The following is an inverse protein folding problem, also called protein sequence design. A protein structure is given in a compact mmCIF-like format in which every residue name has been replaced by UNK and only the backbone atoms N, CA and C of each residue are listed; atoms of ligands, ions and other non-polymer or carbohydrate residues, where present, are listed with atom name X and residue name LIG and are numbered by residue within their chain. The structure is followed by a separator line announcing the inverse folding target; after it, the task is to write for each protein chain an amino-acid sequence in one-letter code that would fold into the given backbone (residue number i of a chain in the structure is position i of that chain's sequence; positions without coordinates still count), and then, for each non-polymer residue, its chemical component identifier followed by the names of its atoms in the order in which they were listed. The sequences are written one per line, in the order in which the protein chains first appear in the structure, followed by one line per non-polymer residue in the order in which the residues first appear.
data_IF_623304013283
#
_entry.id   IF_623304013283
#
_cell.length_a   1.000
_cell.length_b   1.000
_cell.length_c   1.000
_cell.angle_alpha   90.00
_cell.angle_beta   90.00
_cell.angle_gamma   90.00
#
_symmetry.space_group_name_H-M   'P 1'
#
loop_
_entity.id
_entity.type
_entity.pdbx_description
1 polymer ?
#
# COMPACT_ATOMS: atom_id res chain seq x y z
N UNK A 1 4.12 -1.59 -13.09
CA UNK A 1 2.29 -1.41 -13.05
C UNK A 1 1.46 -0.28 -13.21
N UNK A 2 0.64 -0.13 -14.15
CA UNK A 2 -0.18 1.41 -14.67
C UNK A 2 -1.06 1.19 -14.59
N UNK A 3 -1.79 2.62 -14.10
CA UNK A 3 -3.41 2.66 -14.11
C UNK A 3 -4.17 1.19 -12.98
N UNK A 4 -3.50 1.25 -11.92
CA UNK A 4 -4.00 0.04 -10.91
C UNK A 4 -5.51 0.44 -10.11
N UNK A 5 -6.48 -0.01 -10.33
CA UNK A 5 -7.84 0.36 -9.61
C UNK A 5 -8.18 -0.74 -8.99
N UNK A 6 -8.41 -0.29 -7.71
CA UNK A 6 -8.84 -1.16 -6.29
C UNK A 6 -10.67 -1.01 -6.68
N UNK A 7 -11.32 -1.45 -7.42
CA UNK A 7 -12.82 -2.27 -7.32
C UNK A 7 -13.47 -1.60 -5.98
N UNK A 8 -13.33 -3.43 -5.81
CA UNK A 8 -14.07 -3.40 -4.42
C UNK A 8 -13.21 -4.55 -3.74
N UNK A 9 -13.58 -4.41 -1.95
CA UNK A 9 -12.84 -5.15 -1.28
C UNK A 9 -13.20 -6.36 -1.57
N UNK A 10 -12.28 -7.48 -1.09
CA UNK A 10 -12.20 -9.20 -1.12
C UNK A 10 -13.32 -9.13 0.27
N UNK A 11 -14.21 -9.64 0.30
CA UNK A 11 -15.13 -9.92 1.42
C UNK A 11 -14.82 -11.54 1.58
N UNK A 12 -14.45 -12.17 2.53
CA UNK A 12 -14.25 -13.69 2.83
C UNK A 12 -15.24 -14.08 3.82
N UNK A 13 -16.34 -14.27 3.48
CA UNK A 13 -17.78 -14.17 4.16
C UNK A 13 -17.96 -15.65 4.03
N UNK A 14 -17.73 -16.68 3.29
CA UNK A 14 -17.65 -18.35 2.91
C UNK A 14 -16.18 -19.15 3.31
N UNK A 15 -16.83 -20.39 3.54
CA UNK A 15 -15.35 -21.16 4.36
C UNK A 15 -14.10 -21.42 2.99
N UNK A 16 -14.61 -21.09 1.43
CA UNK A 16 -13.85 -21.13 0.51
C UNK A 16 -14.16 -19.88 -0.43
N UNK A 17 -13.05 -19.17 -1.07
CA UNK A 17 -13.17 -18.30 -1.92
C UNK A 17 -12.44 -18.95 -3.35
N UNK A 18 -12.90 -18.99 -4.55
CA UNK A 18 -11.79 -18.88 -5.84
C UNK A 18 -11.34 -17.15 -5.91
N UNK A 19 -10.05 -17.20 -6.29
CA UNK A 19 -9.40 -16.19 -6.71
C UNK A 19 -8.96 -16.64 -7.82
N UNK A 20 -8.81 -15.88 -8.96
CA UNK A 20 -8.09 -16.03 -10.06
C UNK A 20 -7.59 -14.50 -10.27
N UNK A 21 -6.31 -14.30 -10.67
CA UNK A 21 -5.60 -13.49 -11.67
C UNK A 21 -5.16 -14.11 -13.13
N UNK A 22 -6.10 -12.76 -13.74
CA UNK A 22 -5.74 -13.16 -15.48
C UNK A 22 -5.26 -12.11 -16.08
N UNK A 23 -4.02 -12.61 -17.07
CA UNK A 23 -3.47 -11.43 -17.58
C UNK A 23 -3.54 -11.24 -19.01
N UNK A 24 -3.82 -10.95 -19.50
CA UNK A 24 -4.58 -10.91 -21.25
C UNK A 24 -3.79 -9.46 -21.55
N UNK A 25 -3.08 -9.27 -23.09
CA UNK A 25 -2.35 -7.81 -23.28
C UNK A 25 -1.86 -6.90 -22.81
N UNK A 26 -1.26 -7.42 -21.40
CA UNK A 26 -0.33 -6.91 -20.12
C UNK A 26 -1.71 -6.08 -19.47
N UNK A 27 -2.85 -6.44 -19.14
CA UNK A 27 -3.64 -6.17 -18.80
C UNK A 27 -3.86 -7.25 -17.82
N UNK A 28 -3.92 -6.86 -16.42
CA UNK A 28 -4.32 -7.89 -15.46
C UNK A 28 -5.94 -7.57 -14.80
N UNK A 29 -6.86 -8.89 -13.86
CA UNK A 29 -7.99 -8.56 -13.65
C UNK A 29 -7.66 -9.60 -12.38
N UNK A 30 -7.42 -9.52 -11.26
CA UNK A 30 -7.88 -9.61 -9.92
C UNK A 30 -9.57 -10.18 -9.57
N UNK A 31 -10.01 -11.40 -9.79
CA UNK A 31 -11.41 -11.46 -9.58
C UNK A 31 -11.64 -12.95 -8.26
N UNK A 32 -12.94 -13.00 -8.28
CA UNK A 32 -13.05 -13.95 -7.08
C UNK A 32 -14.25 -14.49 -7.70
N UNK A 33 -14.96 -15.73 -7.43
CA UNK A 33 -16.23 -16.32 -7.41
C UNK A 33 -16.83 -17.29 -6.25
N UNK A 34 -17.68 -17.68 -6.40
CA UNK A 34 -17.50 -19.11 -5.18
C UNK A 34 -17.24 -20.08 -5.56
N UNK A 35 -17.15 -21.16 -4.63
CA UNK A 35 -15.86 -22.24 -4.41
C UNK A 35 -17.09 -23.14 -5.60
N UNK A 36 -18.35 -23.09 -6.46
CA UNK A 36 -19.14 -24.06 -6.86
C UNK A 36 -18.75 -23.54 -8.27
N UNK A 37 -17.96 -23.07 -8.54
CA UNK A 37 -17.43 -22.11 -10.07
C UNK A 37 -18.92 -22.31 -11.17
N UNK A 38 -20.35 -22.21 -10.55
CA UNK A 38 -21.34 -22.55 -11.59
C UNK A 38 -21.84 -21.12 -11.91
N UNK A 39 -21.38 -19.84 -11.08
CA UNK A 39 -21.74 -18.86 -11.21
C UNK A 39 -20.76 -18.10 -12.51
N UNK A 40 -21.81 -17.45 -13.53
CA UNK A 40 -20.56 -16.82 -14.65
C UNK A 40 -20.78 -15.50 -13.94
N UNK A 41 -21.18 -15.09 -12.42
CA UNK A 41 -20.79 -13.73 -11.68
C UNK A 41 -19.35 -13.69 -10.78
N UNK A 42 -18.03 -13.51 -11.86
CA UNK A 42 -17.24 -13.30 -11.18
C UNK A 42 -17.02 -11.82 -10.67
N UNK A 43 -16.54 -11.54 -9.25
CA UNK A 43 -16.45 -10.32 -8.88
C UNK A 43 -14.84 -9.79 -8.80
N UNK A 44 -14.77 -8.68 -9.71
CA UNK A 44 -13.59 -7.87 -10.41
C UNK A 44 -13.33 -6.86 -8.61
N UNK A 45 -12.19 -7.32 -8.28
CA UNK A 45 -11.74 -6.69 -6.80
C UNK A 45 -10.54 -6.24 -7.82
N UNK A 46 -9.18 -6.16 -8.00
CA UNK A 46 -8.25 -5.24 -8.92
C UNK A 46 -8.31 -5.65 -10.49
N UNK A 47 -7.69 -4.22 -11.07
CA UNK A 47 -7.58 -4.57 -12.35
C UNK A 47 -6.39 -3.42 -12.53
N UNK A 48 -5.25 -3.50 -13.93
CA UNK A 48 -4.47 -2.95 -14.30
C UNK A 48 -4.09 -2.71 -15.34
N UNK A 49 -2.51 -2.68 -15.89
CA UNK A 49 -1.92 -2.79 -16.81
C UNK A 49 -0.09 -3.55 -16.40
N UNK A 50 -0.19 -3.98 -16.80
CA UNK A 50 1.79 -4.03 -16.83
C UNK A 50 2.52 -3.71 -18.03
N UNK A 51 3.63 -3.02 -17.65
CA UNK A 51 4.02 -2.42 -18.36
C UNK A 51 5.61 -2.51 -18.55
N UNK A 52 6.32 -3.49 -19.68
CA UNK A 52 8.12 -3.67 -19.20
C UNK A 52 8.33 -2.58 -19.87
N UNK A 53 9.31 -1.56 -18.60
CA UNK A 53 9.74 -0.29 -18.78
C UNK A 53 11.33 -0.87 -19.04
N UNK A 54 11.88 -0.47 -20.06
CA UNK A 54 13.69 -0.59 -19.89
C UNK A 54 14.22 0.75 -19.61
N UNK A 55 13.39 1.78 -18.77
CA UNK A 55 14.31 2.84 -18.62
C UNK A 55 13.22 3.49 -17.34
N UNK A 56 13.47 3.12 -16.23
CA UNK A 56 12.91 3.84 -15.17
C UNK A 56 14.38 4.20 -14.11
N UNK A 57 14.45 5.58 -14.85
CA UNK A 57 14.95 6.28 -13.61
C UNK A 57 14.30 5.90 -12.07
N UNK A 58 15.48 5.43 -11.55
CA UNK A 58 15.07 5.10 -10.15
C UNK A 58 15.63 6.30 -9.58
N UNK A 59 14.98 7.15 -9.06
CA UNK A 59 15.27 8.43 -7.86
C UNK A 59 15.70 7.61 -6.86
N UNK A 60 16.49 8.20 -6.75
CA UNK A 60 17.22 7.58 -5.26
C UNK A 60 16.54 8.42 -4.13
N UNK A 61 15.87 8.27 -3.34
CA UNK A 61 14.79 9.26 -2.67
C UNK A 61 16.13 9.10 -1.17
N UNK A 62 15.77 10.24 -0.47
CA UNK A 62 17.24 10.80 0.65
C UNK A 62 16.02 10.31 1.87
N UNK A 63 16.01 9.31 2.15
CA UNK A 63 15.20 9.20 3.28
C UNK A 63 16.20 9.85 4.89
N UNK A 64 17.27 10.08 4.56
CA UNK A 64 17.80 10.77 5.93
C UNK A 64 17.54 12.48 5.52
N UNK A 65 17.86 12.95 4.99
CA UNK A 65 17.04 14.47 4.50
C UNK A 65 15.71 14.32 5.01
N UNK A 66 14.78 13.84 4.29
CA UNK A 66 13.02 13.34 4.35
C UNK A 66 13.11 13.33 5.71
N UNK A 67 13.62 12.54 6.90
CA UNK A 67 13.64 11.93 7.89
C UNK A 67 13.82 13.16 8.80
N UNK A 68 15.18 13.57 8.05
CA UNK A 68 16.12 14.78 9.37
C UNK A 68 14.89 16.16 9.52
N UNK A 69 14.48 16.85 8.25
CA UNK A 69 13.60 17.82 8.21
C UNK A 69 11.84 17.46 9.27
N UNK A 70 11.65 16.02 9.46
CA UNK A 70 10.78 15.92 10.08
C UNK A 70 11.03 15.30 11.90
N UNK A 71 12.06 16.07 12.11
CA UNK A 71 12.73 15.74 13.46
C UNK A 71 11.64 16.29 14.37
N UNK A 72 11.14 15.82 15.38
CA UNK A 72 10.30 16.49 16.27
C UNK A 72 8.67 16.23 15.71
N UNK A 73 8.47 15.66 14.75
CA UNK A 73 6.86 14.98 13.72
C UNK A 73 7.17 13.58 14.13
N UNK A 74 7.86 12.87 15.36
CA UNK A 74 7.43 11.34 15.08
C UNK A 74 6.10 11.24 15.84
N UNK A 75 5.69 10.01 15.41
CA UNK A 75 4.88 9.81 15.24
C UNK A 75 4.57 8.30 16.32
N UNK A 76 3.68 7.81 17.33
CA UNK A 76 3.87 6.69 18.26
C UNK A 76 3.04 5.82 16.61
N UNK A 77 3.86 4.82 16.02
CA UNK A 77 3.25 3.59 15.45
C UNK A 77 2.30 2.88 15.98
N UNK A 78 1.90 2.96 17.29
CA UNK A 78 1.18 2.22 18.21
C UNK A 78 -0.52 3.02 17.71
N UNK A 79 -0.30 4.05 17.68
CA UNK A 79 -1.24 5.14 17.90
C UNK A 79 -1.82 5.35 16.21
N UNK A 80 -1.16 5.03 15.40
CA UNK A 80 -1.91 5.21 14.27
C UNK A 80 -2.38 4.05 14.20
N UNK A 81 -2.05 2.26 14.23
CA UNK A 81 -2.66 1.38 14.39
C UNK A 81 -3.80 1.55 14.71
N UNK A 82 -4.21 2.21 16.09
CA UNK A 82 -4.98 2.35 16.82
C UNK A 82 -6.39 2.80 16.50
N UNK A 83 -5.44 3.94 15.74
CA UNK A 83 -6.63 4.97 14.80
C UNK A 83 -6.83 4.07 14.03
N UNK A 84 -6.86 3.11 13.18
CA UNK A 84 -7.01 2.36 12.10
C UNK A 84 -8.14 1.41 12.65
N UNK A 85 -8.04 0.81 13.64
CA UNK A 85 -8.73 -0.36 14.77
C UNK A 85 -9.83 0.29 14.82
N UNK A 86 -9.90 1.40 15.27
CA UNK A 86 -11.50 2.48 15.46
C UNK A 86 -12.06 2.56 14.21
N UNK A 87 -11.63 2.93 13.22
CA UNK A 87 -11.91 3.08 12.12
C UNK A 87 -12.55 1.89 10.96
N UNK A 88 -12.04 0.54 11.91
CA UNK A 88 -12.53 -0.34 11.69
C UNK A 88 -11.18 -1.32 10.54
N UNK A 89 -10.26 -1.40 10.12
CA UNK A 89 -9.09 -1.53 9.98
C UNK A 89 -8.21 -2.31 10.90
N UNK A 90 -8.55 -3.71 11.22
CA UNK A 90 -8.12 -4.27 12.15
C UNK A 90 -6.63 -5.32 11.56
N UNK A 91 -5.23 -4.34 11.53
CA UNK A 91 -4.72 -5.13 11.06
C UNK A 91 -3.89 -6.02 12.04
N UNK A 92 -3.50 -7.24 11.63
CA UNK A 92 -2.88 -8.52 12.42
C UNK A 92 -1.67 -8.12 12.41
N UNK A 93 -0.75 -8.64 13.25
CA UNK A 93 0.96 -8.77 13.75
C UNK A 93 1.69 -8.78 12.25
N UNK A 94 1.54 -9.46 11.59
CA UNK A 94 2.13 -9.40 10.16
C UNK A 94 2.02 -8.35 9.25
N UNK A 95 1.41 -7.45 9.37
CA UNK A 95 0.82 -6.30 8.97
C UNK A 95 0.98 -5.24 9.91
N UNK A 96 1.72 -5.02 10.63
CA UNK A 96 2.05 -3.89 11.82
C UNK A 96 3.73 -3.71 11.67
N UNK A 97 4.04 -3.31 10.31
CA UNK A 97 5.54 -3.22 10.36
C UNK A 97 6.34 -2.09 10.33
N UNK A 98 5.28 -0.91 10.53
CA UNK A 98 6.08 0.52 11.03
C UNK A 98 7.16 0.28 12.26
N UNK A 99 8.34 0.22 12.05
CA UNK A 99 8.59 0.59 13.18
C UNK A 99 8.60 1.88 13.98
N UNK A 100 9.10 3.12 12.82
CA UNK A 100 9.15 4.41 12.82
C UNK A 100 8.39 5.41 12.19
N UNK A 101 7.70 6.78 12.91
CA UNK A 101 7.44 7.31 11.80
C UNK A 101 7.23 8.39 11.77
N UNK A 102 6.98 9.39 10.80
CA UNK A 102 7.28 10.81 11.69
C UNK A 102 6.52 11.33 9.97
N UNK A 103 5.61 12.20 10.50
CA UNK A 103 4.34 13.54 9.81
C UNK A 103 4.30 14.64 9.94
N UNK A 104 4.02 15.56 9.27
CA UNK A 104 4.29 16.74 9.99
C UNK A 104 2.85 17.41 9.13
N UNK A 105 1.67 16.16 9.21
CA UNK A 105 0.12 16.91 8.86
C UNK A 105 -0.18 17.46 7.92
N UNK A 106 0.98 18.26 7.28
CA UNK A 106 0.87 18.67 5.87
C UNK A 106 2.20 18.52 5.16
N UNK A 107 1.73 17.66 4.31
CA UNK A 107 2.45 17.28 3.05
C UNK A 107 3.21 16.33 2.32
N UNK A 108 4.40 15.78 3.99
CA UNK A 108 4.97 15.00 3.70
C UNK A 108 5.13 14.29 5.00
N UNK A 109 5.76 12.77 4.93
CA UNK A 109 5.55 11.79 6.38
C UNK A 109 6.80 10.96 5.41
N UNK A 110 7.29 10.51 6.25
CA UNK A 110 8.46 9.38 6.27
C UNK A 110 7.93 8.16 7.51
N UNK A 111 8.32 6.88 6.89
CA UNK A 111 8.33 5.81 7.97
C UNK A 111 9.25 4.93 7.78
N UNK A 112 10.05 4.18 8.89
CA UNK A 112 10.94 2.69 8.71
C UNK A 112 9.90 1.65 8.92
N UNK A 113 10.36 0.70 8.16
CA UNK A 113 9.63 -0.62 8.35
C UNK A 113 10.27 -1.47 8.43
N UNK A 114 9.99 -2.81 9.39
CA UNK A 114 10.89 -3.24 10.03
C UNK A 114 11.24 -4.66 8.75
N UNK A 115 12.40 -4.46 9.10
CA UNK A 115 13.26 -5.81 8.25
C UNK A 115 12.28 -7.04 8.13
N UNK A 116 11.98 -8.04 7.10
CA UNK A 116 11.60 -8.96 6.52
C UNK A 116 12.87 -10.50 6.48
N UNK A 117 12.69 -11.18 7.40
CA UNK A 117 13.26 -12.32 6.77
C UNK A 117 13.25 -13.38 5.56
N UNK A 118 12.14 -13.27 4.83
CA UNK A 118 11.37 -13.92 3.88
C UNK A 118 10.36 -12.62 3.33
N UNK A 119 10.52 -13.01 1.71
CA UNK A 119 9.28 -11.95 0.92
C UNK A 119 8.33 -13.27 0.67
N UNK A 120 8.84 -14.21 1.05
CA UNK A 120 7.44 -15.31 0.81
C UNK A 120 7.10 -15.30 -0.40
N UNK A 121 8.26 -15.49 -1.91
CA UNK A 121 8.01 -15.39 -2.93
C UNK A 121 7.44 -14.05 -3.78
N UNK A 122 7.54 -13.28 -2.93
CA UNK A 122 7.11 -11.81 -3.59
C UNK A 122 8.28 -11.29 -3.51
N UNK A 123 7.97 -10.13 -4.58
CA UNK A 123 9.10 -8.86 -4.75
C UNK A 123 9.09 -7.88 -3.95
N UNK A 124 8.02 -7.48 -3.82
CA UNK A 124 7.52 -6.36 -2.56
C UNK A 124 6.46 -7.61 -1.02
N UNK A 125 6.79 -7.28 -0.15
CA UNK A 125 5.88 -8.47 0.46
C UNK A 125 4.42 -7.55 0.84
N UNK A 126 3.22 -8.40 0.23
CA UNK A 126 2.21 -7.07 0.64
C UNK A 126 1.90 -6.82 1.17
N UNK A 127 2.05 -6.84 2.72
CA UNK A 127 1.69 -6.17 4.13
C UNK A 127 3.25 -4.80 4.26
N UNK A 128 4.47 -5.17 3.66
CA UNK A 128 5.20 -3.94 3.46
C UNK A 128 4.40 -2.80 2.42
N UNK A 129 4.18 -3.09 1.85
CA UNK A 129 3.27 -2.49 0.77
C UNK A 129 2.30 -1.53 1.29
N UNK A 130 1.37 -2.38 1.91
CA UNK A 130 0.28 -1.94 2.70
C UNK A 130 0.39 -0.95 3.90
N UNK A 131 1.67 -1.19 4.63
CA UNK A 131 1.70 -0.19 5.49
C UNK A 131 2.61 1.11 4.80
N UNK A 132 3.43 0.86 3.78
CA UNK A 132 4.01 2.10 3.12
C UNK A 132 2.94 2.57 2.79
N UNK A 133 1.62 2.78 2.10
CA UNK A 133 0.32 3.01 1.68
C UNK A 133 -0.63 4.03 3.49
N UNK A 134 -0.34 3.14 4.51
CA UNK A 134 -0.65 3.82 6.00
C UNK A 134 -0.24 4.89 6.35
N UNK A 135 0.95 4.76 5.95
CA UNK A 135 2.51 6.03 5.81
C UNK A 135 1.36 7.50 5.21
N UNK A 136 0.26 7.01 4.64
CA UNK A 136 -0.64 8.62 3.81
C UNK A 136 -1.48 8.89 4.98
N UNK A 137 -1.75 8.09 5.60
CA UNK A 137 -2.42 9.00 6.92
C UNK A 137 -1.34 10.03 7.64
N UNK A 138 -0.39 9.88 7.63
CA UNK A 138 0.95 10.62 8.60
C UNK A 138 0.49 12.28 7.44
N UNK A 139 0.11 12.27 6.50
CA UNK A 139 0.30 13.87 5.82
C UNK A 139 -1.01 14.09 5.36
N UNK A 140 -2.18 13.29 6.08
CA UNK A 140 -3.94 14.21 6.16
C UNK A 140 -3.88 15.07 7.24
N UNK A 141 -4.15 16.33 6.96
CA UNK A 141 -4.64 17.10 8.18
C UNK A 141 -6.65 16.82 8.07
N UNK A 142 -6.44 15.81 8.98
CA UNK A 142 -8.01 15.43 9.43
C UNK A 142 -9.08 16.52 8.94
N UNK A 143 -9.35 16.89 8.06
CA UNK A 143 -10.77 17.24 8.16
C UNK A 143 -11.76 16.29 7.30
N UNK A 144 -12.25 15.40 8.32
CA UNK A 144 -12.92 14.50 7.18
C UNK A 144 -12.48 13.37 8.04
N UNK A 145 -13.51 12.63 9.37
CA UNK A 145 -12.70 11.73 10.06
C UNK A 145 -13.61 10.34 9.35
N UNK A 146 -13.04 9.87 8.35
CA UNK A 146 -13.72 8.74 7.38
C UNK A 146 -12.21 8.15 6.60
N UNK A 147 -11.95 7.30 7.18
CA UNK A 147 -10.94 5.80 6.72
C UNK A 147 -10.61 5.93 4.97
N UNK A 148 -9.62 6.80 4.34
CA UNK A 148 -9.18 6.68 3.46
C UNK A 148 -8.48 5.15 2.70
N UNK A 149 -9.24 4.76 1.77
CA UNK A 149 -8.51 3.24 1.25
C UNK A 149 -7.89 4.34 0.02
N UNK A 150 -7.08 3.05 -0.79
CA UNK A 150 -6.31 3.27 -2.13
C UNK A 150 -7.37 3.10 -2.84
N UNK A 151 -7.65 3.91 -3.81
CA UNK A 151 -9.08 3.67 -4.82
C UNK A 151 -7.85 3.33 -6.16
N UNK A 152 -6.69 4.22 -6.80
CA UNK A 152 -6.03 3.95 -7.54
C UNK A 152 -4.61 4.46 -7.64
N UNK A 153 -4.03 3.21 -8.32
CA UNK A 153 -2.78 3.83 -8.42
C UNK A 153 -2.27 3.78 -10.03
N UNK A 154 -1.76 5.40 -10.35
CA UNK A 154 -1.23 5.56 -11.69
C UNK A 154 0.09 4.90 -12.45
N UNK A 155 0.92 4.94 -11.48
CA UNK A 155 2.11 3.99 -11.72
C UNK A 155 2.77 3.27 -10.52
N UNK A 156 2.93 2.34 -10.78
CA UNK A 156 3.89 1.71 -9.44
C UNK A 156 4.81 0.83 -10.20
N UNK A 157 6.21 1.00 -9.44
CA UNK A 157 7.40 0.63 -9.45
C UNK A 157 8.09 -0.28 -8.42
N UNK A 158 7.86 -1.77 -8.54
CA UNK A 158 8.06 -2.85 -7.31
C UNK A 158 9.59 -3.20 -8.03
N UNK A 159 10.31 -3.35 -7.06
CA UNK A 159 11.56 -3.99 -7.02
C UNK A 159 11.70 -4.65 -5.25
N UNK A 160 12.14 -5.99 -5.59
CA UNK A 160 12.55 -6.22 -4.44
C UNK A 160 13.96 -5.85 -3.75
N UNK A 161 13.95 -5.64 -2.41
CA UNK A 161 15.54 -5.02 -2.08
C UNK A 161 15.72 -6.07 -0.78
N UNK A 162 17.10 -6.21 -0.42
CA UNK A 162 17.24 -6.64 1.22
C UNK A 162 17.38 -5.86 2.22
N UNK A 163 17.19 -5.57 3.05
CA UNK A 163 17.35 -4.75 3.99
C UNK A 163 16.28 -3.63 4.75
N UNK A 164 16.27 -3.05 5.43
CA UNK A 164 15.47 -2.03 6.11
C UNK A 164 14.80 -0.95 4.67
N UNK A 165 13.42 -1.31 4.84
CA UNK A 165 12.62 -0.69 4.08
C UNK A 165 12.21 0.74 4.75
N UNK A 166 11.96 2.25 3.80
CA UNK A 166 11.40 3.15 4.03
C UNK A 166 10.17 3.46 3.16
N UNK A 167 9.73 3.82 3.60
CA UNK A 167 8.27 5.23 3.05
C UNK A 167 8.29 6.49 2.75
N UNK A 168 8.87 6.59 1.97
CA UNK A 168 8.31 8.34 1.95
C UNK A 168 7.17 8.79 1.63
N UNK A 169 6.38 9.65 1.76
CA UNK A 169 5.04 9.99 1.42
C UNK A 169 5.14 11.26 1.36
N UNK A 170 4.65 12.12 0.01
CA UNK A 170 4.22 13.26 -0.15
C UNK A 170 3.37 14.05 -1.47
N UNK A 171 2.30 14.93 -0.47
CA UNK A 171 1.25 15.32 -1.23
C UNK A 171 1.89 16.16 -2.68
N UNK A 172 1.28 15.55 -3.34
CA UNK A 172 1.43 16.79 -5.33
C UNK A 172 0.59 17.02 -4.76
N UNK A 173 0.19 18.20 -5.80
CA UNK A 173 -0.86 19.04 -6.32
C UNK A 173 -2.05 18.10 -6.48
N UNK A 174 -3.22 17.89 -5.61
CA UNK A 174 -4.06 16.87 -6.23
C UNK A 174 -4.02 15.39 -6.03
N UNK A 175 -2.84 14.81 -5.87
CA UNK A 175 -2.71 13.55 -5.07
C UNK A 175 -1.15 13.26 -4.48
N UNK A 176 -1.42 11.85 -3.86
CA UNK A 176 -0.78 11.68 -2.85
C UNK A 176 0.16 10.87 -3.75
N UNK A 177 1.84 10.89 -3.63
CA UNK A 177 2.75 9.81 -4.23
C UNK A 177 3.55 9.11 -2.80
N UNK A 178 3.38 7.68 -3.08
CA UNK A 178 4.32 6.71 -1.92
C UNK A 178 5.42 6.86 -2.99
N UNK A 179 6.71 6.59 -2.10
CA UNK A 179 7.76 6.10 -2.73
C UNK A 179 8.30 5.21 -1.19
N UNK A 180 8.68 3.81 -1.65
CA UNK A 180 8.94 2.79 -0.76
C UNK A 180 10.42 2.28 -1.15
#
# INVERSE_FOLDING_TARGET
LQSVFFVQPLAIETASVHVDCTIVESRFEVCSSDADGMSDDATVHCSGALTATDRIGWHGVDHASASGRLRGCAVATGALYDGFDAAGLQYGPEYRTLERAWGNGVGVAAARLRARSTQQGTQVHPADLDDALCATALVSSGEGGGTRLPFAVDDALLQGGAGGLWALVARQHGAEAVSV
#
